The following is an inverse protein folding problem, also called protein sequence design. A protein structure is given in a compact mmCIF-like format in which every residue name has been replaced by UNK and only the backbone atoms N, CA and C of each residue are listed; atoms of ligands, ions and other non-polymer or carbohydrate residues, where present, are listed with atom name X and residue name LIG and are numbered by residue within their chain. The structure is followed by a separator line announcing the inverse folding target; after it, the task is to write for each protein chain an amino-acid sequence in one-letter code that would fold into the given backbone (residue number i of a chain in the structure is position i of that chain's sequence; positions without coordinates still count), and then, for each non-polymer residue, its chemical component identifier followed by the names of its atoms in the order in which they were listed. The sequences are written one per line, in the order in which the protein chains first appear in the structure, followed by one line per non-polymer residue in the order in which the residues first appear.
data_IF_034075879870
#
_entry.id   IF_034075879870
#
_cell.length_a   1.000
_cell.length_b   1.000
_cell.length_c   1.000
_cell.angle_alpha   90.00
_cell.angle_beta   90.00
_cell.angle_gamma   90.00
#
_symmetry.space_group_name_H-M   'P 1'
#
loop_
_entity.id
_entity.type
_entity.pdbx_description
1 polymer ?
#
# COMPACT_ATOMS: atom_id res chain seq x y z
N UNK A 1 15.67 -25.35 19.65
CA UNK A 1 14.58 -24.95 19.09
C UNK A 1 13.98 -26.22 20.36
N UNK A 2 13.07 -26.26 20.66
CA UNK A 2 11.85 -27.14 21.95
C UNK A 2 11.61 -28.15 20.64
N UNK A 3 11.88 -29.41 21.84
CA UNK A 3 11.23 -30.36 20.73
C UNK A 3 9.68 -30.03 20.72
N UNK A 4 8.93 -30.14 19.21
CA UNK A 4 7.62 -30.07 19.24
C UNK A 4 6.82 -30.86 20.13
N UNK A 5 7.05 -32.45 20.29
CA UNK A 5 6.37 -32.89 21.37
C UNK A 5 6.67 -32.61 22.63
N UNK A 6 7.55 -31.58 23.13
CA UNK A 6 7.80 -31.47 24.98
C UNK A 6 6.74 -29.75 24.82
N UNK A 7 5.83 -29.54 24.09
CA UNK A 7 5.42 -28.40 23.70
C UNK A 7 4.24 -28.68 23.97
N UNK A 8 3.26 -30.28 22.92
CA UNK A 8 1.94 -30.21 22.80
C UNK A 8 2.00 -31.25 24.44
N UNK A 9 3.02 -31.72 24.85
CA UNK A 9 2.54 -32.39 25.92
C UNK A 9 2.16 -31.50 27.17
N UNK A 10 2.97 -30.56 27.22
CA UNK A 10 2.49 -29.46 27.88
C UNK A 10 2.18 -28.17 27.69
N UNK A 11 0.95 -28.24 26.69
CA UNK A 11 0.56 -27.39 25.98
C UNK A 11 -0.93 -26.53 26.76
N UNK A 12 -0.62 -27.31 27.98
CA UNK A 12 -2.11 -25.89 29.00
C UNK A 12 -0.40 -25.00 29.25
N UNK A 13 1.03 -25.08 29.39
CA UNK A 13 2.14 -24.01 29.77
C UNK A 13 2.14 -22.76 28.90
N UNK A 14 1.27 -23.20 27.81
CA UNK A 14 1.53 -22.02 26.48
C UNK A 14 0.71 -20.71 26.46
N UNK A 15 1.00 -19.33 26.71
CA UNK A 15 0.74 -18.42 27.00
C UNK A 15 0.14 -16.87 25.63
N UNK A 16 -0.67 -16.62 26.04
CA UNK A 16 -1.16 -16.06 24.65
C UNK A 16 -0.58 -14.36 24.98
N UNK A 17 0.07 -13.98 24.26
CA UNK A 17 0.85 -12.54 23.80
C UNK A 17 -0.23 -12.04 23.50
N UNK A 18 -0.61 -10.38 23.26
CA UNK A 18 -1.32 -9.64 22.13
C UNK A 18 -0.59 -8.64 21.95
N UNK A 19 -0.55 -8.45 20.61
CA UNK A 19 0.30 -7.57 19.55
C UNK A 19 -1.07 -6.15 19.11
N UNK A 20 -1.02 -4.77 19.77
CA UNK A 20 -1.54 -4.38 19.94
C UNK A 20 -1.50 -3.55 18.19
N UNK A 21 -3.01 -3.42 17.93
CA UNK A 21 -2.46 -2.72 16.53
C UNK A 21 -3.87 -1.48 16.19
N UNK A 22 -3.06 -0.86 15.75
CA UNK A 22 -3.46 0.67 15.87
C UNK A 22 -4.13 1.52 14.20
N UNK A 23 -5.14 1.84 15.14
CA UNK A 23 -5.71 2.69 13.45
C UNK A 23 -5.24 3.86 13.29
N UNK A 24 -5.09 4.51 11.92
CA UNK A 24 -4.55 5.68 11.07
C UNK A 24 -5.07 6.68 11.70
N UNK A 25 -6.86 6.74 11.95
CA UNK A 25 -7.43 7.75 12.22
C UNK A 25 -7.87 8.41 13.26
N UNK A 26 -7.91 7.47 14.19
CA UNK A 26 -7.54 7.84 15.80
C UNK A 26 -6.64 7.90 16.76
N UNK A 27 -5.48 7.14 16.13
CA UNK A 27 -4.17 6.40 16.71
C UNK A 27 -4.55 5.71 17.67
N UNK A 28 -6.08 4.99 17.92
CA UNK A 28 -5.56 4.39 19.14
C UNK A 28 -5.71 2.77 18.87
N UNK A 29 -5.55 2.25 19.81
CA UNK A 29 -5.48 0.19 19.73
C UNK A 29 -6.79 0.57 19.30
N UNK A 30 -7.18 -0.27 17.86
CA UNK A 30 -8.60 -1.23 17.87
C UNK A 30 -8.91 -2.59 17.50
N UNK A 31 -7.70 -3.11 18.05
CA UNK A 31 -7.61 -4.87 18.02
C UNK A 31 -6.08 -5.43 18.28
N UNK A 32 -5.83 -6.59 18.73
CA UNK A 32 -4.98 -7.06 18.85
C UNK A 32 -5.00 -8.59 18.52
N UNK A 33 -3.83 -9.03 17.57
CA UNK A 33 -3.13 -10.17 17.20
C UNK A 33 -2.48 -11.12 18.17
N UNK A 34 -2.72 -12.11 18.37
CA UNK A 34 -2.58 -13.29 19.40
C UNK A 34 -1.54 -14.01 18.77
N UNK A 35 -0.36 -13.97 19.48
CA UNK A 35 1.06 -14.51 19.88
C UNK A 35 1.40 -15.31 20.68
N UNK A 36 1.27 -16.83 20.30
CA UNK A 36 1.56 -17.94 21.21
C UNK A 36 3.04 -17.71 21.78
N UNK A 37 3.19 -18.24 23.12
CA UNK A 37 4.41 -17.96 23.83
C UNK A 37 4.50 -19.10 24.73
N UNK A 38 5.72 -19.45 24.88
CA UNK A 38 5.82 -20.82 26.04
C UNK A 38 6.70 -20.65 27.21
N UNK A 39 6.91 -20.86 28.25
CA UNK A 39 7.22 -20.24 29.43
C UNK A 39 8.97 -21.74 29.48
N UNK A 40 10.11 -21.18 29.18
CA UNK A 40 11.29 -21.80 29.51
C UNK A 40 12.45 -21.14 30.72
N UNK A 41 13.45 -22.17 30.82
CA UNK A 41 14.08 -21.97 31.71
C UNK A 41 14.97 -20.21 31.27
N UNK A 42 14.90 -19.81 30.41
CA UNK A 42 15.89 -18.52 29.60
C UNK A 42 14.39 -17.78 29.92
N UNK A 43 12.76 -17.81 30.00
CA UNK A 43 12.10 -16.90 29.96
C UNK A 43 11.10 -17.01 28.75
N UNK A 44 9.94 -16.43 28.55
CA UNK A 44 8.88 -16.04 27.50
C UNK A 44 9.81 -16.56 26.08
N UNK A 45 9.60 -17.46 25.69
CA UNK A 45 9.94 -17.59 24.20
C UNK A 45 8.60 -17.95 23.16
N UNK A 46 8.52 -17.33 21.61
CA UNK A 46 7.25 -17.09 21.02
C UNK A 46 7.35 -19.01 20.31
N UNK A 47 6.39 -19.09 19.90
CA UNK A 47 5.96 -20.77 19.30
C UNK A 47 5.83 -20.20 18.02
N UNK A 48 6.30 -18.80 17.07
CA UNK A 48 6.21 -18.96 16.13
C UNK A 48 7.50 -19.65 15.21
N UNK A 49 8.19 -20.59 15.60
CA UNK A 49 9.51 -20.95 15.35
C UNK A 49 8.67 -22.76 14.89
N UNK A 50 7.39 -23.04 16.47
CA UNK A 50 6.63 -24.17 16.41
C UNK A 50 5.81 -24.16 14.78
N UNK A 51 5.07 -23.18 14.79
CA UNK A 51 3.69 -23.28 13.75
C UNK A 51 4.54 -23.00 12.50
N UNK A 52 5.70 -22.43 12.17
CA UNK A 52 6.24 -22.21 10.72
C UNK A 52 7.40 -23.73 10.70
N UNK A 53 7.10 -24.51 11.11
CA UNK A 53 8.36 -25.88 10.80
C UNK A 53 7.36 -26.76 9.80
N UNK A 54 7.18 -27.20 8.58
CA UNK A 54 6.84 -27.90 8.05
C UNK A 54 7.26 -29.56 8.09
N UNK A 55 8.08 -29.80 9.38
CA UNK A 55 8.26 -31.25 10.11
C UNK A 55 7.64 -31.12 10.83
N UNK A 56 6.83 -30.20 11.90
CA UNK A 56 5.67 -30.67 12.58
C UNK A 56 4.34 -30.93 12.37
N UNK A 57 3.94 -32.07 12.67
CA UNK A 57 2.35 -32.70 12.39
C UNK A 57 1.64 -31.90 12.38
N UNK A 58 0.34 -31.58 11.50
CA UNK A 58 -0.79 -30.40 11.64
C UNK A 58 -1.77 -31.06 12.94
N UNK A 59 -1.98 -31.91 13.31
CA UNK A 59 -2.35 -32.54 14.88
C UNK A 59 -1.38 -31.63 15.52
N UNK A 60 -0.51 -31.71 15.87
CA UNK A 60 -0.09 -31.33 16.79
C UNK A 60 -0.03 -29.47 16.65
N UNK A 61 -0.08 -29.03 15.57
CA UNK A 61 -0.01 -27.77 15.63
C UNK A 61 -1.53 -27.18 15.60
N UNK A 62 -2.50 -27.81 15.79
CA UNK A 62 -4.22 -27.94 15.99
C UNK A 62 -4.11 -27.82 17.36
N UNK A 63 -3.57 -28.90 18.46
CA UNK A 63 -3.92 -29.09 19.26
C UNK A 63 -3.31 -27.89 20.29
N UNK A 64 -2.05 -27.05 20.05
CA UNK A 64 -1.65 -25.92 20.70
C UNK A 64 -2.30 -24.69 20.17
N UNK A 65 -2.72 -24.62 19.01
CA UNK A 65 -3.82 -23.51 18.58
C UNK A 65 -5.13 -23.59 19.33
N UNK A 66 -5.99 -24.61 19.63
CA UNK A 66 -6.99 -24.73 20.07
C UNK A 66 -7.04 -24.03 21.90
N UNK A 67 -5.54 -24.55 22.24
CA UNK A 67 -5.64 -23.91 23.50
C UNK A 67 -5.14 -22.61 23.75
N UNK A 68 -4.41 -21.70 22.58
CA UNK A 68 -4.61 -20.08 22.13
C UNK A 68 -5.73 -19.67 22.61
N UNK A 69 -6.35 -20.28 21.18
CA UNK A 69 -7.79 -19.47 21.04
C UNK A 69 -8.40 -19.75 22.57
N UNK A 70 -8.73 -20.68 23.22
CA UNK A 70 -9.48 -20.94 24.49
C UNK A 70 -8.97 -19.82 25.46
N UNK A 71 -7.35 -19.80 25.76
CA UNK A 71 -7.24 -18.79 26.59
C UNK A 71 -6.87 -17.24 26.13
N UNK A 72 -6.75 -17.02 24.95
CA UNK A 72 -6.84 -15.64 24.73
C UNK A 72 -8.42 -14.81 24.44
N UNK A 73 -9.39 -15.50 23.85
CA UNK A 73 -10.45 -15.56 24.37
C UNK A 73 -11.58 -15.41 25.11
N UNK A 74 -11.18 -15.99 26.50
CA UNK A 74 -11.24 -15.74 27.62
C UNK A 74 -10.74 -14.83 28.03
N UNK A 75 -9.53 -14.45 27.50
CA UNK A 75 -9.21 -13.23 28.36
C UNK A 75 -9.48 -12.04 27.73
N UNK A 76 -9.67 -12.13 26.55
CA UNK A 76 -10.46 -10.53 25.64
C UNK A 76 -12.22 -10.28 26.99
N UNK A 77 -12.37 -11.55 26.77
CA UNK A 77 -14.26 -11.56 27.37
C UNK A 77 -14.03 -10.60 28.85
N UNK A 78 -12.61 -11.51 29.84
CA UNK A 78 -12.87 -11.14 30.95
C UNK A 78 -12.33 -9.79 31.10
N UNK A 79 -11.44 -9.49 30.18
CA UNK A 79 -10.86 -8.11 30.69
C UNK A 79 -11.79 -6.54 29.89
N UNK A 80 -13.17 -7.23 29.38
CA UNK A 80 -14.07 -6.56 28.94
C UNK A 80 -13.45 -5.38 27.90
N UNK A 81 -12.67 -5.82 26.98
CA UNK A 81 -11.96 -5.37 25.67
C UNK A 81 -12.88 -4.70 24.75
N UNK A 82 -12.57 -3.51 24.48
CA UNK A 82 -13.52 -3.56 22.75
C UNK A 82 -12.45 -3.93 21.66
N UNK A 83 -13.28 -3.89 20.56
CA UNK A 83 -12.08 -3.78 19.28
C UNK A 83 -11.99 -5.30 18.99
N UNK A 84 -10.92 -5.44 18.06
CA UNK A 84 -11.21 -6.81 17.58
C UNK A 84 -9.62 -7.71 18.01
N UNK A 85 -9.75 -9.36 17.86
CA UNK A 85 -8.99 -10.26 18.25
C UNK A 85 -8.62 -10.58 16.91
N UNK A 86 -7.13 -10.66 16.25
CA UNK A 86 -6.54 -11.32 15.45
C UNK A 86 -6.23 -12.55 15.80
N UNK A 87 -6.55 -13.58 14.91
CA UNK A 87 -6.42 -15.08 15.22
C UNK A 87 -5.66 -15.70 14.00
N UNK A 88 -4.30 -16.15 14.38
CA UNK A 88 -3.65 -16.49 12.98
C UNK A 88 -4.17 -18.28 12.92
N UNK A 89 -4.84 -18.40 11.16
CA UNK A 89 -5.48 -19.55 10.86
C UNK A 89 -4.23 -19.96 9.86
N UNK A 90 -3.37 -21.43 10.01
CA UNK A 90 -3.05 -22.09 9.06
C UNK A 90 -3.66 -22.92 8.14
N UNK A 91 -3.53 -22.50 7.16
CA UNK A 91 -4.51 -22.77 5.74
C UNK A 91 -3.94 -24.55 5.49
N UNK A 92 -3.15 -24.83 5.78
CA UNK A 92 -2.67 -26.30 6.10
C UNK A 92 -3.37 -27.23 7.22
N UNK A 93 -3.61 -26.64 8.53
CA UNK A 93 -4.41 -27.49 9.54
C UNK A 93 -5.92 -27.54 8.83
N UNK A 94 -6.56 -26.11 8.64
CA UNK A 94 -7.69 -26.28 8.54
C UNK A 94 -7.98 -27.17 7.26
N UNK A 95 -7.76 -27.06 6.35
CA UNK A 95 -8.06 -27.98 5.29
C UNK A 95 -7.29 -29.57 5.39
N UNK A 96 -6.79 -29.61 6.18
CA UNK A 96 -5.69 -31.06 5.72
C UNK A 96 -6.92 -31.67 7.57
N UNK A 97 -7.73 -30.94 8.46
CA UNK A 97 -8.14 -31.85 9.52
C UNK A 97 -9.56 -31.46 9.31
N UNK A 98 -9.78 -30.25 8.36
CA UNK A 98 -11.38 -29.86 8.35
C UNK A 98 -12.03 -29.22 9.75
N UNK A 99 -11.29 -28.50 10.02
CA UNK A 99 -11.44 -27.89 11.80
C UNK A 99 -12.22 -26.74 11.81
N UNK A 100 -12.88 -26.24 10.43
CA UNK A 100 -13.72 -25.07 10.70
C UNK A 100 -14.74 -25.18 11.29
N UNK A 101 -15.47 -26.13 11.47
CA UNK A 101 -17.03 -26.18 12.15
C UNK A 101 -16.30 -26.11 13.25
N UNK A 102 -15.43 -27.05 14.40
CA UNK A 102 -14.76 -26.79 15.27
C UNK A 102 -14.45 -25.60 16.19
N UNK A 103 -13.68 -24.75 14.83
CA UNK A 103 -12.97 -23.47 15.48
C UNK A 103 -14.65 -22.91 15.47
N UNK A 104 -16.05 -22.74 14.78
CA UNK A 104 -16.97 -21.70 15.28
C UNK A 104 -17.62 -22.44 16.19
N UNK A 105 -17.78 -23.93 16.99
CA UNK A 105 -18.14 -24.37 18.44
C UNK A 105 -17.66 -23.66 18.74
N UNK A 106 -16.07 -23.96 19.08
CA UNK A 106 -15.30 -23.25 20.61
C UNK A 106 -15.58 -21.71 21.03
N UNK A 107 -15.74 -20.98 19.23
CA UNK A 107 -15.65 -19.63 20.13
C UNK A 107 -17.02 -19.13 20.38
N UNK A 108 -18.13 -20.05 20.14
CA UNK A 108 -19.85 -19.87 20.59
C UNK A 108 -19.77 -20.42 21.49
N UNK A 109 -18.72 -21.27 22.20
CA UNK A 109 -19.31 -22.06 23.71
C UNK A 109 -18.33 -20.84 24.45
N UNK A 110 -17.41 -20.30 24.02
CA UNK A 110 -16.64 -18.99 25.07
C UNK A 110 -17.44 -17.98 24.90
N UNK A 111 -17.76 -17.41 23.69
CA UNK A 111 -18.23 -16.42 23.77
C UNK A 111 -20.34 -15.60 23.14
N UNK A 112 -20.07 -16.87 22.73
CA UNK A 112 -21.58 -16.65 22.22
C UNK A 112 -21.53 -15.88 20.91
N UNK A 113 -23.17 -16.22 20.07
CA UNK A 113 -22.18 -15.35 18.76
C UNK A 113 -22.26 -14.34 18.34
N UNK A 114 -22.59 -13.40 19.57
CA UNK A 114 -21.88 -12.13 19.18
C UNK A 114 -20.61 -11.61 19.36
N UNK A 115 -19.98 -12.77 19.63
CA UNK A 115 -18.76 -12.79 20.18
C UNK A 115 -17.71 -12.25 18.97
N UNK A 116 -18.27 -13.13 17.80
CA UNK A 116 -17.71 -13.80 16.29
C UNK A 116 -17.51 -12.54 15.77
N UNK A 117 -18.13 -11.39 16.10
CA UNK A 117 -18.14 -10.32 15.43
C UNK A 117 -16.83 -9.62 15.88
N UNK A 118 -15.96 -9.64 17.03
CA UNK A 118 -14.71 -9.30 17.38
C UNK A 118 -13.78 -9.94 16.97
N UNK A 119 -13.86 -11.19 15.99
CA UNK A 119 -12.95 -11.76 15.45
C UNK A 119 -12.53 -11.54 14.27
N UNK A 120 -10.98 -11.24 13.75
CA UNK A 120 -10.47 -11.43 12.42
C UNK A 120 -9.74 -12.43 12.68
N UNK A 121 -9.89 -13.64 11.38
CA UNK A 121 -9.21 -14.86 11.13
C UNK A 121 -8.15 -14.35 10.12
N UNK A 122 -6.82 -14.30 10.37
CA UNK A 122 -5.72 -14.37 9.53
C UNK A 122 -4.82 -15.31 8.83
N UNK A 123 -5.65 -16.13 7.58
CA UNK A 123 -4.84 -16.73 6.56
C UNK A 123 -3.75 -16.68 6.20
N UNK A 124 -3.18 -17.78 6.49
CA UNK A 124 -1.32 -17.33 5.60
C UNK A 124 -1.45 -18.38 4.65
N UNK A 125 -0.45 -18.78 3.48
CA UNK A 125 -0.05 -19.65 2.77
C UNK A 125 -1.34 -20.03 1.86
N UNK A 126 -2.36 -19.35 1.72
CA UNK A 126 -3.50 -19.36 0.67
C UNK A 126 -2.92 -19.89 -0.53
N UNK A 127 -1.90 -19.23 -1.27
CA UNK A 127 -1.29 -19.03 -2.18
C UNK A 127 -0.79 -20.73 -3.00
N UNK A 128 -0.90 -21.53 -1.96
CA UNK A 128 -0.57 -23.07 -2.31
C UNK A 128 -1.72 -23.76 -2.62
N UNK A 129 -2.91 -23.50 -2.62
CA UNK A 129 -4.10 -23.85 -2.42
C UNK A 129 -5.06 -23.42 -3.36
N UNK A 130 -6.15 -24.33 -4.01
CA UNK A 130 -6.93 -23.85 -4.85
C UNK A 130 -8.16 -22.88 -4.10
N UNK A 131 -7.79 -21.84 -4.95
CA UNK A 131 -8.81 -20.53 -4.27
C UNK A 131 -10.04 -20.72 -4.22
N UNK A 132 -10.98 -22.18 -5.02
CA UNK A 132 -12.18 -22.13 -4.75
C UNK A 132 -12.59 -22.94 -3.27
N UNK A 133 -11.76 -23.31 -2.69
CA UNK A 133 -11.94 -23.90 -1.67
C UNK A 133 -11.41 -22.82 -0.77
N UNK A 134 -10.72 -22.06 -1.07
CA UNK A 134 -10.48 -20.66 0.11
C UNK A 134 -11.58 -20.04 0.08
N UNK A 135 -12.02 -19.97 -1.11
CA UNK A 135 -13.71 -18.76 -1.40
C UNK A 135 -14.79 -19.69 -0.35
N UNK A 136 -15.03 -21.01 -0.27
CA UNK A 136 -15.91 -21.63 0.10
C UNK A 136 -16.05 -21.67 1.89
N UNK A 137 -14.41 -21.16 2.46
CA UNK A 137 -14.10 -21.22 3.65
C UNK A 137 -14.26 -19.25 4.04
N UNK A 138 -14.03 -19.29 3.43
CA UNK A 138 -14.15 -16.94 3.76
C UNK A 138 -15.81 -17.43 3.50
N UNK A 139 -16.41 -17.87 2.85
CA UNK A 139 -18.03 -17.31 3.06
C UNK A 139 -18.60 -18.02 3.73
N UNK A 140 -18.07 -19.04 4.37
CA UNK A 140 -18.06 -19.87 5.66
C UNK A 140 -18.19 -18.94 6.53
N UNK A 141 -16.80 -18.69 7.33
CA UNK A 141 -16.76 -17.92 8.38
C UNK A 141 -17.44 -16.48 8.13
N UNK A 142 -17.45 -15.73 6.85
CA UNK A 142 -18.60 -14.82 6.72
C UNK A 142 -20.27 -14.46 7.41
N UNK A 143 -20.75 -15.87 7.10
CA UNK A 143 -21.85 -16.48 7.63
C UNK A 143 -21.94 -16.02 8.46
N UNK A 144 -21.02 -16.11 9.61
CA UNK A 144 -21.00 -16.29 11.08
C UNK A 144 -20.39 -14.49 11.72
N UNK A 145 -20.56 -13.53 10.60
CA UNK A 145 -19.84 -12.11 10.71
C UNK A 145 -18.44 -12.16 11.27
N UNK A 146 -18.02 -12.91 10.96
CA UNK A 146 -16.23 -13.24 10.96
C UNK A 146 -15.63 -12.33 10.43
N UNK A 147 -14.83 -11.42 10.10
CA UNK A 147 -14.08 -10.52 9.52
C UNK A 147 -12.34 -11.33 8.93
N UNK A 148 -12.35 -11.89 7.90
CA UNK A 148 -11.05 -12.08 7.27
C UNK A 148 -9.67 -11.34 6.72
N UNK A 149 -8.69 -11.61 7.06
CA UNK A 149 -7.37 -11.08 6.38
C UNK A 149 -6.55 -11.82 5.85
N UNK A 150 -5.83 -11.51 4.88
CA UNK A 150 -4.80 -12.06 4.47
C UNK A 150 -3.85 -11.61 4.65
N UNK A 151 -2.61 -12.65 5.28
CA UNK A 151 -1.12 -12.36 5.60
C UNK A 151 -0.66 -12.51 4.73
N UNK A 152 0.61 -11.54 5.01
CA UNK A 152 2.08 -12.20 4.38
C UNK A 152 2.16 -11.41 2.88
N UNK A 153 1.27 -10.54 2.28
CA UNK A 153 1.52 -9.55 1.12
C UNK A 153 3.02 -9.31 1.01
N UNK A 154 3.73 -10.02 0.39
CA UNK A 154 4.95 -9.61 -0.37
C UNK A 154 4.98 -9.69 -1.57
N UNK A 155 6.00 -8.95 -2.10
CA UNK A 155 6.92 -8.87 -3.70
C UNK A 155 6.35 -10.60 -4.22
N UNK A 156 6.77 -11.38 -3.32
CA UNK A 156 6.93 -12.84 -3.79
C UNK A 156 5.66 -13.61 -4.21
N UNK A 157 4.59 -13.32 -2.79
CA UNK A 157 3.40 -14.17 -2.59
C UNK A 157 2.28 -13.00 -3.23
N UNK A 158 2.58 -11.91 -3.61
CA UNK A 158 0.79 -11.03 -3.91
C UNK A 158 0.47 -11.67 -5.39
N UNK A 159 -0.90 -11.96 -5.44
CA UNK A 159 -2.04 -12.16 -6.48
C UNK A 159 -3.14 -11.27 -6.17
N UNK A 160 -3.54 -10.35 -7.56
CA UNK A 160 -4.41 -9.01 -6.94
C UNK A 160 -5.74 -10.21 -7.70
N UNK A 161 -5.47 -10.91 -8.74
CA UNK A 161 -6.86 -12.04 -9.04
C UNK A 161 -7.26 -12.64 -7.94
N UNK A 162 -6.37 -13.04 -6.82
CA UNK A 162 -6.79 -13.70 -6.06
C UNK A 162 -7.41 -12.67 -4.85
N UNK A 163 -6.98 -11.47 -4.53
CA UNK A 163 -7.89 -10.84 -3.67
C UNK A 163 -8.84 -9.97 -4.12
N UNK A 164 -8.70 -9.88 -5.45
CA UNK A 164 -10.03 -9.20 -6.26
C UNK A 164 -11.56 -10.68 -6.14
N UNK A 165 -10.81 -12.05 -6.64
CA UNK A 165 -11.98 -13.39 -5.88
C UNK A 165 -12.38 -13.51 -5.05
N UNK A 166 -11.29 -13.16 -3.85
CA UNK A 166 -11.71 -13.45 -2.08
C UNK A 166 -12.66 -12.52 -1.54
N UNK A 167 -12.15 -11.10 -1.90
CA UNK A 167 -12.76 -10.46 -1.44
C UNK A 167 -12.18 -9.79 0.00
N UNK A 168 -10.97 -9.97 0.52
CA UNK A 168 -11.14 -10.03 1.84
C UNK A 168 -11.18 -8.89 2.68
N UNK A 169 -11.41 -8.72 4.59
CA UNK A 169 -11.85 -7.63 5.08
C UNK A 169 -10.65 -6.89 5.14
N UNK A 170 -9.19 -7.59 5.30
CA UNK A 170 -8.13 -7.21 5.70
C UNK A 170 -6.77 -7.04 4.88
N UNK A 171 -5.98 -6.93 3.77
CA UNK A 171 -5.09 -6.88 3.56
C UNK A 171 -3.84 -6.90 4.46
N UNK A 172 -3.13 -7.76 4.86
CA UNK A 172 -1.79 -7.30 5.49
C UNK A 172 -0.70 -7.59 4.99
N UNK A 173 0.23 -6.16 5.10
CA UNK A 173 1.63 -6.08 4.03
C UNK A 173 2.65 -6.03 5.19
N UNK A 174 3.68 -7.48 5.03
CA UNK A 174 4.66 -6.75 5.89
C UNK A 174 5.95 -6.10 5.10
N UNK A 175 6.03 -5.16 5.90
CA UNK A 175 7.03 -3.84 5.58
C UNK A 175 8.57 -4.09 5.83
N UNK A 176 8.68 -4.89 6.96
CA UNK A 176 9.81 -5.47 6.96
C UNK A 176 10.77 -6.03 6.17
N UNK A 177 10.36 -6.90 5.15
CA UNK A 177 10.60 -7.57 4.07
C UNK A 177 11.31 -6.66 2.63
N UNK A 178 10.97 -5.62 3.23
CA UNK A 178 10.97 -4.56 1.53
C UNK A 178 12.41 -3.49 1.77
N UNK A 179 13.30 -3.94 2.75
CA UNK A 179 14.01 -3.35 2.80
C UNK A 179 15.23 -3.91 2.74
N UNK A 180 15.59 -4.92 1.89
CA UNK A 180 16.57 -5.85 1.90
C UNK A 180 16.68 -5.37 0.44
N UNK A 181 17.75 -4.70 0.14
CA UNK A 181 18.63 -4.41 -1.24
C UNK A 181 17.60 -3.42 -2.35
N UNK A 182 18.26 -3.20 -3.14
CA UNK A 182 17.61 -2.16 -4.64
C UNK A 182 16.60 -1.98 -4.94
N UNK A 183 15.18 -2.50 -4.74
CA UNK A 183 14.07 -3.09 -5.12
C UNK A 183 13.30 -1.63 -4.40
N UNK A 184 13.66 -1.37 -3.37
CA UNK A 184 12.90 -0.28 -2.74
C UNK A 184 12.29 0.81 -2.99
N UNK A 185 12.10 0.96 -4.30
CA UNK A 185 11.27 1.87 -5.05
C UNK A 185 10.70 1.30 -5.92
N UNK A 186 10.97 -0.10 -6.50
CA UNK A 186 9.17 -0.65 -7.33
C UNK A 186 8.47 -1.11 -6.43
N UNK A 187 8.79 -1.29 -4.98
CA UNK A 187 8.13 -1.92 -4.11
C UNK A 187 7.44 -0.87 -3.74
N UNK A 188 7.60 0.65 -3.56
CA UNK A 188 6.70 1.68 -3.25
C UNK A 188 5.72 1.73 -3.96
N UNK A 189 5.93 1.26 -5.50
CA UNK A 189 4.79 1.37 -6.67
C UNK A 189 4.22 0.44 -6.31
N UNK A 190 4.57 -0.56 -5.83
CA UNK A 190 3.45 -1.91 -6.07
C UNK A 190 2.81 -1.10 -4.98
N UNK A 191 3.12 -0.82 -3.32
CA UNK A 191 2.22 -0.49 -2.61
C UNK A 191 1.45 0.84 -2.75
N UNK A 192 1.62 1.79 -3.54
CA UNK A 192 0.51 2.65 -3.96
C UNK A 192 -0.39 2.00 -5.08
N UNK A 193 -0.35 1.29 -5.40
CA UNK A 193 -1.13 0.18 -6.47
C UNK A 193 -2.03 -1.01 -5.34
N UNK A 194 -1.49 -1.23 -4.74
CA UNK A 194 -1.97 -1.60 -3.71
C UNK A 194 -3.10 -0.92 -2.42
N UNK A 195 -2.77 0.37 -2.58
CA UNK A 195 -3.24 0.68 -1.64
C UNK A 195 -4.67 1.42 -2.61
N UNK A 196 -4.42 1.86 -3.61
CA UNK A 196 -6.02 2.04 -4.54
C UNK A 196 -6.50 0.84 -5.03
N UNK A 197 -5.62 -0.65 -4.84
CA UNK A 197 -6.65 -1.66 -5.45
C UNK A 197 -7.48 -1.85 -3.99
N UNK A 198 -7.01 -1.93 -3.12
CA UNK A 198 -7.42 -2.32 -1.91
C UNK A 198 -8.90 -1.38 -0.90
N UNK A 199 -8.21 -0.10 -2.23
CA UNK A 199 -9.71 1.23 -1.55
C UNK A 199 -10.84 0.65 -3.05
N UNK A 200 -10.46 -0.20 -3.92
CA UNK A 200 -11.33 -0.61 -4.93
C UNK A 200 -12.30 -1.31 -4.61
N UNK A 201 -11.82 -2.55 -4.00
CA UNK A 201 -12.46 -4.04 -3.51
C UNK A 201 -13.27 -3.84 -2.51
N UNK A 202 -12.58 -2.58 -1.48
CA UNK A 202 -12.83 -2.28 -0.05
C UNK A 202 -12.22 -3.11 1.02
N UNK A 203 -11.01 -4.02 1.00
CA UNK A 203 -10.38 -3.80 1.88
C UNK A 203 -9.51 -3.08 2.38
N UNK A 204 -9.40 -3.25 3.87
CA UNK A 204 -8.30 -2.37 4.70
C UNK A 204 -7.20 -3.22 4.41
N UNK A 205 -6.48 -1.98 4.24
CA UNK A 205 -5.15 -2.00 4.28
C UNK A 205 -4.24 -1.98 5.63
N UNK A 206 -3.51 -3.13 6.40
CA UNK A 206 -2.75 -3.12 7.16
C UNK A 206 -1.40 -3.13 7.47
N UNK A 207 -0.16 -2.74 7.22
CA UNK A 207 0.82 -2.69 7.44
C UNK A 207 1.48 -3.26 9.24
N UNK A 208 2.34 -4.31 8.71
CA UNK A 208 2.79 -4.84 9.92
C UNK A 208 4.37 -5.02 10.06
N UNK A 209 5.28 -5.22 10.99
CA UNK A 209 6.90 -5.07 10.89
C UNK A 209 7.13 -3.40 10.30
N UNK A 210 6.12 -2.96 11.31
CA UNK A 210 7.12 -1.11 11.79
C UNK A 210 7.97 -1.44 12.77
N UNK A 211 9.32 -1.44 12.58
CA UNK A 211 10.41 -1.08 13.33
C UNK A 211 10.76 0.03 13.40
N UNK A 212 10.78 0.86 12.28
CA UNK A 212 11.79 2.64 12.44
C UNK A 212 10.20 3.35 11.81
N UNK A 213 10.68 4.59 12.16
CA UNK A 213 9.89 5.87 11.53
C UNK A 213 9.64 5.89 10.22
N UNK A 214 11.11 5.85 9.43
CA UNK A 214 10.81 5.22 8.03
C UNK A 214 9.68 4.31 7.55
N UNK A 215 9.22 3.22 8.12
CA UNK A 215 8.56 1.54 8.29
C UNK A 215 6.75 2.77 7.83
N UNK A 216 7.28 3.42 9.08
CA UNK A 216 5.90 4.30 9.74
C UNK A 216 4.97 5.03 7.94
N UNK A 217 5.90 5.73 8.24
CA UNK A 217 5.76 6.78 6.71
C UNK A 217 5.72 6.16 5.62
N UNK A 218 6.10 4.81 5.35
CA UNK A 218 5.66 4.49 4.41
C UNK A 218 4.07 4.13 4.26
N UNK A 219 4.17 3.11 5.50
CA UNK A 219 2.75 2.85 5.77
C UNK A 219 1.33 3.89 5.94
N UNK A 220 2.04 5.04 6.24
CA UNK A 220 0.85 5.77 6.29
C UNK A 220 0.86 6.94 4.68
N UNK A 221 2.08 6.77 4.12
CA UNK A 221 1.60 7.40 2.81
C UNK A 221 0.89 6.56 1.83
N UNK A 222 1.35 5.13 1.85
CA UNK A 222 0.51 4.20 1.08
C UNK A 222 -0.68 3.34 1.40
N UNK A 223 -1.59 4.59 2.44
CA UNK A 223 -3.02 4.23 2.66
C UNK A 223 -3.10 2.82 3.56
N UNK A 224 -2.06 2.72 4.80
CA UNK A 224 -2.07 2.08 5.90
C UNK A 224 -3.23 2.49 6.71
N UNK A 225 -4.52 1.84 6.84
CA UNK A 225 -5.67 2.14 8.01
C UNK A 225 -5.09 1.69 9.48
N UNK A 226 -4.58 0.06 9.19
CA UNK A 226 -4.12 -0.23 10.41
C UNK A 226 -2.53 -0.61 10.24
N UNK A 227 -1.75 -0.34 11.45
CA UNK A 227 -0.57 -0.05 11.98
C UNK A 227 -0.21 -0.81 12.79
N UNK A 228 0.74 -1.98 12.91
CA UNK A 228 1.19 -2.60 13.84
C UNK A 228 2.93 -2.90 13.71
N UNK A 229 3.42 -3.32 14.78
CA UNK A 229 5.08 -3.64 14.72
C UNK A 229 5.90 -2.68 16.01
N UNK A 230 7.01 -3.74 16.28
CA UNK A 230 7.69 -2.87 16.89
C UNK A 230 8.08 -1.43 17.98
N UNK A 231 8.22 -0.40 16.70
CA UNK A 231 8.23 0.34 16.65
C UNK A 231 6.70 1.10 17.45
N UNK A 232 6.30 0.64 17.21
CA UNK A 232 4.37 1.18 17.56
C UNK A 232 4.54 0.54 18.98
N UNK A 233 4.24 -0.91 19.15
CA UNK A 233 4.51 -1.82 20.33
C UNK A 233 4.56 -3.12 20.39
N UNK A 234 5.55 -3.63 21.09
CA UNK A 234 6.03 -4.72 21.15
C UNK A 234 4.57 -6.13 21.93
N UNK A 235 4.63 -7.24 21.44
CA UNK A 235 3.42 -8.19 22.21
C UNK A 235 4.31 -8.23 24.10
N UNK A 236 2.50 -8.07 24.50
CA UNK A 236 2.88 -8.40 25.95
C UNK A 236 1.55 -8.81 26.05
N UNK A 237 1.64 -9.85 27.78
CA UNK A 237 0.81 -10.63 28.27
C UNK A 237 -0.50 -10.34 28.52
N UNK A 238 -0.25 -8.74 28.34
CA UNK A 238 -1.56 -8.03 29.22
C UNK A 238 -1.98 -7.08 28.13
N UNK A 239 -3.18 -6.76 28.08
CA UNK A 239 -3.96 -5.39 27.23
C UNK A 239 -3.77 -4.06 28.05
N UNK A 240 -3.76 -3.54 27.23
CA UNK A 240 -3.33 -1.81 27.22
C UNK A 240 -4.35 -0.50 26.97
N UNK A 241 -3.94 -0.02 27.71
CA UNK A 241 -4.96 1.35 27.09
C UNK A 241 -4.83 1.86 25.87
N UNK A 242 -6.26 2.23 25.57
CA UNK A 242 -6.31 2.27 23.81
C UNK A 242 -5.50 3.16 23.20
N UNK A 243 -5.48 4.33 23.93
CA UNK A 243 -4.80 5.85 23.83
C UNK A 243 -3.35 5.82 24.04
N UNK A 244 -2.22 4.81 24.22
CA UNK A 244 -1.29 4.55 25.29
C UNK A 244 -0.24 5.41 24.44
N UNK A 245 -0.43 5.25 23.08
CA UNK A 245 0.66 5.57 22.06
C UNK A 245 0.19 6.88 21.31
N UNK A 246 -1.08 7.22 21.65
CA UNK A 246 -1.37 8.31 20.49
C UNK A 246 -0.59 9.71 20.68
N UNK A 247 -0.44 10.43 21.51
CA UNK A 247 0.10 11.52 21.61
C UNK A 247 1.71 11.62 20.32
N UNK A 248 2.21 10.21 20.91
CA UNK A 248 3.42 9.92 20.06
C UNK A 248 3.24 9.79 18.14
N UNK A 249 1.91 9.42 18.26
CA UNK A 249 1.67 8.51 16.52
C UNK A 249 1.35 10.18 16.58
N UNK A 250 0.50 10.79 16.92
CA UNK A 250 0.31 12.29 16.81
C UNK A 250 1.11 13.38 16.26
N UNK A 251 2.30 13.23 17.01
CA UNK A 251 3.60 13.95 16.58
C UNK A 251 4.43 13.69 15.34
N UNK A 252 4.53 12.02 15.05
CA UNK A 252 4.77 11.59 13.97
C UNK A 252 4.14 11.57 12.50
N UNK A 253 2.64 11.70 12.76
CA UNK A 253 1.84 12.05 11.70
C UNK A 253 2.20 13.22 11.00
N UNK A 254 2.15 13.94 11.87
CA UNK A 254 1.91 15.73 11.99
C UNK A 254 3.13 15.95 11.13
N UNK A 255 4.01 15.53 11.59
CA UNK A 255 5.87 15.90 10.60
C UNK A 255 5.60 14.72 8.89
N UNK A 256 5.10 14.03 8.82
CA UNK A 256 4.61 13.24 7.24
C UNK A 256 3.86 14.44 6.71
N UNK A 257 2.97 15.03 7.33
CA UNK A 257 2.07 15.75 7.08
C UNK A 257 2.28 17.51 6.62
N UNK A 258 3.33 17.72 7.28
CA UNK A 258 4.10 19.04 6.91
C UNK A 258 5.28 18.79 6.03
N UNK A 259 6.04 17.53 5.73
CA UNK A 259 6.78 17.08 4.75
C UNK A 259 6.33 16.85 3.18
N UNK A 260 5.16 16.38 3.46
CA UNK A 260 4.49 16.37 1.92
C UNK A 260 3.40 17.51 1.63
N UNK A 261 3.20 18.13 2.33
CA UNK A 261 2.33 19.60 2.25
C UNK A 261 3.24 20.27 1.59
N UNK A 262 4.87 20.20 2.13
CA UNK A 262 5.82 21.28 1.47
C UNK A 262 6.07 21.03 0.69
N UNK A 263 6.55 19.49 0.33
CA UNK A 263 6.41 18.95 -0.91
C UNK A 263 5.25 19.64 -2.18
N UNK A 264 4.05 19.15 -1.83
CA UNK A 264 3.11 19.67 -2.64
C UNK A 264 3.37 21.03 -2.89
N UNK A 265 3.89 22.33 -2.34
CA UNK A 265 3.48 23.46 -2.29
C UNK A 265 4.73 23.76 -3.46
N UNK A 266 5.87 22.82 -2.95
CA UNK A 266 7.01 23.30 -4.26
C UNK A 266 6.38 23.08 -5.39
N UNK A 267 5.95 21.88 -5.68
CA UNK A 267 5.15 21.49 -7.10
C UNK A 267 4.47 22.47 -7.58
N UNK A 268 3.46 23.11 -6.52
CA UNK A 268 2.29 24.01 -7.15
C UNK A 268 2.93 25.42 -7.57
N UNK A 269 4.28 25.95 -6.91
CA UNK A 269 5.05 26.51 -7.44
C UNK A 269 5.32 26.72 -8.68
N UNK A 270 6.02 25.45 -8.86
CA UNK A 270 6.78 25.46 -10.40
C UNK A 270 5.93 25.17 -11.30
N UNK A 271 4.55 24.76 -11.06
CA UNK A 271 3.41 24.83 -11.88
C UNK A 271 3.01 25.95 -12.70
N UNK A 272 2.95 26.97 -11.32
CA UNK A 272 2.68 28.85 -11.68
C UNK A 272 3.34 29.08 -12.45
N UNK A 273 4.98 28.99 -12.64
CA UNK A 273 5.90 29.18 -12.69
C UNK A 273 5.87 28.78 -14.41
N UNK A 274 5.81 27.79 -14.78
CA UNK A 274 5.67 27.43 -15.94
C UNK A 274 4.63 27.61 -16.72
N UNK A 275 3.57 27.89 -15.85
CA UNK A 275 2.21 28.66 -16.70
C UNK A 275 2.15 30.14 -16.89
N UNK A 276 2.87 30.83 -16.31
CA UNK A 276 3.27 32.18 -16.36
C UNK A 276 4.20 32.30 -17.72
N UNK A 277 5.58 31.50 -17.92
CA UNK A 277 5.88 31.29 -18.79
C UNK A 277 5.83 30.66 -19.92
N UNK A 278 4.45 29.76 -20.33
CA UNK A 278 3.84 29.67 -21.34
C UNK A 278 3.23 30.91 -21.82
N UNK A 279 2.16 31.03 -21.09
CA UNK A 279 1.49 32.12 -21.27
C UNK A 279 2.18 33.24 -21.76
N UNK A 280 3.24 33.85 -21.14
CA UNK A 280 4.04 34.50 -21.76
C UNK A 280 4.78 34.61 -23.77
N UNK A 281 5.10 33.52 -24.18
CA UNK A 281 5.94 32.62 -25.13
C UNK A 281 4.64 32.75 -26.26
N UNK A 282 3.22 32.19 -25.79
CA UNK A 282 1.69 31.94 -26.46
C UNK A 282 0.60 33.52 -26.47
N UNK A 283 1.62 34.73 -25.99
CA UNK A 283 0.80 35.78 -25.86
C UNK A 283 1.66 36.53 -27.41
N UNK A 284 2.61 36.04 -27.28
CA UNK A 284 3.65 36.49 -28.37
C UNK A 284 3.74 36.05 -29.60
N UNK A 285 3.70 35.07 -29.87
CA UNK A 285 3.30 34.23 -31.11
C UNK A 285 2.06 33.18 -31.40
N UNK A 286 1.10 34.26 -30.93
CA UNK A 286 -0.41 33.67 -31.52
C UNK A 286 -0.92 33.39 -32.65
N UNK A 287 0.02 33.77 -34.01
CA UNK A 287 -0.21 33.21 -35.18
C UNK A 287 0.60 32.08 -35.93
N UNK A 288 2.15 31.62 -35.23
CA UNK A 288 2.74 30.68 -35.60
C UNK A 288 2.19 29.25 -35.79
N UNK A 289 2.55 28.43 -36.68
CA UNK A 289 1.59 26.73 -36.17
C UNK A 289 2.45 26.49 -35.32
N UNK A 290 1.72 25.37 -34.84
CA UNK A 290 2.00 24.47 -33.65
C UNK A 290 3.46 23.78 -33.27
N UNK A 291 3.80 23.89 -34.86
CA UNK A 291 5.39 23.00 -34.54
C UNK A 291 6.29 24.36 -34.00
N UNK A 292 6.06 25.55 -34.69
CA UNK A 292 7.16 26.85 -34.64
C UNK A 292 7.05 26.53 -33.42
N UNK A 293 5.57 26.97 -32.57
CA UNK A 293 5.00 27.34 -30.98
C UNK A 293 6.02 26.19 -30.13
N UNK A 294 5.85 24.95 -30.88
CA UNK A 294 6.22 23.78 -30.01
C UNK A 294 8.14 23.77 -29.48
N UNK A 295 8.33 24.06 -30.94
CA UNK A 295 9.94 24.57 -30.99
C UNK A 295 10.49 25.85 -30.13
N UNK A 296 10.15 26.67 -30.33
CA UNK A 296 10.18 28.22 -29.32
C UNK A 296 10.03 27.66 -27.63
N UNK A 297 9.18 27.00 -27.36
CA UNK A 297 8.75 26.29 -25.75
C UNK A 297 10.23 25.55 -25.86
N UNK A 298 10.47 24.91 -26.68
CA UNK A 298 11.80 24.04 -26.50
C UNK A 298 12.71 24.26 -25.74
N UNK A 299 13.12 25.63 -26.61
CA UNK A 299 14.41 26.27 -26.16
C UNK A 299 13.77 27.31 -25.22
N UNK A 300 13.39 27.85 -24.91
CA UNK A 300 12.79 28.54 -23.59
C UNK A 300 12.53 27.68 -22.15
N UNK A 301 12.41 26.39 -22.06
CA UNK A 301 12.57 25.75 -21.09
C UNK A 301 13.86 24.79 -21.49
N UNK A 302 14.77 25.19 -21.96
CA UNK A 302 16.26 24.20 -22.01
C UNK A 302 16.75 25.34 -20.50
N UNK A 303 17.72 24.40 -19.73
CA UNK A 303 17.34 22.92 -19.93
C UNK A 303 16.61 21.75 -18.79
N UNK A 304 15.48 22.50 -18.68
CA UNK A 304 14.41 21.85 -17.46
C UNK A 304 13.79 20.74 -18.17
N UNK A 305 13.70 20.94 -19.64
CA UNK A 305 12.82 19.76 -20.28
C UNK A 305 14.00 18.85 -21.04
N UNK A 306 13.34 17.72 -21.72
CA UNK A 306 13.80 16.98 -22.66
C UNK A 306 12.79 17.19 -23.87
N UNK A 307 11.49 16.60 -23.97
CA UNK A 307 10.72 16.94 -24.73
C UNK A 307 9.75 18.04 -24.71
N UNK A 308 9.01 18.14 -26.02
CA UNK A 308 7.56 19.19 -25.71
C UNK A 308 7.04 18.66 -26.73
N UNK A 309 5.70 18.98 -26.52
CA UNK A 309 4.87 18.97 -28.23
C UNK A 309 3.67 19.24 -27.87
N UNK A 310 2.72 18.90 -28.92
CA UNK A 310 1.07 20.05 -28.41
C UNK A 310 0.01 18.50 -29.23
N UNK A 311 -1.11 18.96 -28.35
CA UNK A 311 -2.27 17.90 -28.69
C UNK A 311 -3.41 18.71 -29.19
N UNK A 312 -4.21 18.09 -29.71
CA UNK A 312 -5.83 18.48 -29.30
C UNK A 312 -5.87 17.65 -27.95
N UNK A 313 -7.62 18.16 -27.52
CA UNK A 313 -8.15 18.16 -26.87
C UNK A 313 -8.72 16.76 -26.21
N UNK A 314 -8.53 15.79 -27.99
CA UNK A 314 -9.32 14.44 -28.40
C UNK A 314 -8.08 13.62 -28.26
N UNK A 315 -6.69 13.88 -28.09
CA UNK A 315 -5.78 12.94 -28.03
C UNK A 315 -4.33 13.18 -29.00
N UNK A 316 -5.48 13.75 -30.50
CA UNK A 316 -4.45 13.65 -31.89
C UNK A 316 -3.26 14.97 -31.65
N UNK A 317 -2.13 14.29 -31.59
CA UNK A 317 -1.00 14.65 -31.71
C UNK A 317 -0.69 15.91 -32.95
N UNK A 318 -0.51 17.50 -32.89
CA UNK A 318 -0.48 18.69 -33.95
C UNK A 318 1.01 18.70 -34.64
N UNK A 319 1.58 18.91 -33.44
CA UNK A 319 3.62 19.16 -33.60
C UNK A 319 4.15 18.03 -33.48
N UNK A 320 5.52 17.90 -34.51
CA UNK A 320 6.52 17.14 -34.22
C UNK A 320 6.87 16.98 -32.70
N UNK A 321 7.25 16.15 -32.04
CA UNK A 321 8.21 15.76 -30.70
C UNK A 321 9.56 16.60 -30.90
N UNK A 322 9.49 17.53 -30.34
CA UNK A 322 11.04 18.51 -30.13
C UNK A 322 11.76 18.05 -29.24
N UNK A 323 12.61 16.90 -29.35
CA UNK A 323 13.56 16.63 -28.28
C UNK A 323 14.85 16.40 -28.51
N UNK A 324 15.90 16.17 -27.11
CA UNK A 324 17.16 16.49 -27.25
C UNK A 324 17.85 15.16 -27.75
N UNK A 325 18.82 15.79 -28.69
CA UNK A 325 19.42 14.35 -29.27
C UNK A 325 20.66 13.98 -28.13
N UNK A 326 21.31 13.14 -28.54
CA UNK A 326 22.69 12.62 -27.37
C UNK A 326 23.37 14.23 -27.57
N UNK A 327 23.63 15.00 -28.54
CA UNK A 327 24.62 16.16 -28.22
C UNK A 327 23.80 17.35 -27.92
N UNK A 328 22.84 17.06 -27.05
CA UNK A 328 22.10 18.06 -26.12
C UNK A 328 21.50 19.41 -27.22
N UNK A 329 21.36 18.86 -28.61
CA UNK A 329 20.61 19.64 -29.47
C UNK A 329 19.46 19.58 -29.94
N UNK A 330 18.15 19.85 -30.04
CA UNK A 330 16.99 20.38 -29.91
C UNK A 330 16.87 19.52 -31.71
N UNK A 331 16.14 18.86 -31.58
CA UNK A 331 15.66 18.18 -32.79
C UNK A 331 14.17 18.03 -33.15
N UNK A 332 13.64 17.95 -34.22
CA UNK A 332 12.10 17.59 -34.51
C UNK A 332 12.15 15.78 -35.15
N UNK A 333 11.35 15.39 -34.08
CA UNK A 333 10.61 14.00 -34.46
C UNK A 333 9.35 14.36 -35.10
N UNK A 334 9.39 13.99 -36.38
CA UNK A 334 7.88 14.41 -37.09
C UNK A 334 6.96 13.32 -37.36
N UNK A 335 7.46 11.76 -36.74
CA UNK A 335 6.70 10.90 -36.92
C UNK A 335 5.88 10.75 -36.25
N UNK A 336 6.00 11.84 -35.09
CA UNK A 336 4.62 11.56 -33.97
C UNK A 336 3.79 12.44 -34.44
N UNK A 337 3.79 13.70 -35.22
CA UNK A 337 2.25 13.97 -36.05
C UNK A 337 1.26 12.69 -36.58
N UNK A 338 0.15 13.32 -35.39
CA UNK A 338 -1.15 12.37 -36.18
C UNK A 338 -1.36 11.41 -34.85
N UNK A 339 -0.30 10.92 -34.21
CA UNK A 339 -0.67 9.77 -33.23
C UNK A 339 -1.07 10.70 -32.18
N UNK A 340 -2.45 9.46 -31.44
CA UNK A 340 -3.14 9.89 -30.18
C UNK A 340 -2.67 8.55 -29.04
N UNK A 341 -2.88 9.92 -28.16
CA UNK A 341 -2.68 9.73 -27.22
C UNK A 341 -3.83 9.51 -25.75
N UNK A 342 -5.01 9.63 -26.44
CA UNK A 342 -6.11 9.81 -24.85
C UNK A 342 -6.80 8.45 -24.58
N UNK A 343 -5.60 7.10 -24.83
CA UNK A 343 -5.75 5.38 -24.46
C UNK A 343 -4.54 5.96 -23.40
N UNK A 344 -3.98 6.71 -23.13
CA UNK A 344 -2.79 6.81 -21.56
C UNK A 344 -3.54 7.08 -20.62
N UNK A 345 -3.47 6.75 -19.43
CA UNK A 345 -3.76 6.73 -17.94
C UNK A 345 -4.32 8.61 -17.99
N UNK A 346 -4.44 9.14 -17.25
CA UNK A 346 -5.59 10.28 -16.85
C UNK A 346 -5.84 11.33 -17.86
N UNK A 347 -5.35 11.03 -19.06
CA UNK A 347 -5.35 11.67 -19.97
C UNK A 347 -6.30 12.59 -20.63
N UNK A 348 -7.55 12.33 -20.49
CA UNK A 348 -8.61 12.85 -21.32
C UNK A 348 -9.31 13.57 -19.84
N UNK A 349 -9.51 13.15 -18.32
CA UNK A 349 -9.24 13.85 -17.19
C UNK A 349 -8.41 14.84 -17.03
N UNK A 350 -7.12 14.59 -17.26
CA UNK A 350 -6.35 15.89 -17.05
C UNK A 350 -6.75 17.26 -18.12
N UNK A 351 -7.12 16.96 -19.18
CA UNK A 351 -7.19 17.94 -20.53
C UNK A 351 -8.58 18.48 -20.31
N UNK A 352 -9.83 17.83 -19.46
CA UNK A 352 -11.08 18.33 -18.99
C UNK A 352 -10.81 19.14 -17.93
N UNK A 353 -9.67 18.87 -16.78
CA UNK A 353 -9.74 19.61 -15.88
C UNK A 353 -9.08 20.92 -16.07
N UNK A 354 -8.08 20.61 -17.27
CA UNK A 354 -6.97 22.20 -17.44
C UNK A 354 -8.00 22.65 -18.62
N UNK A 355 -8.87 22.36 -19.26
CA UNK A 355 -10.06 23.19 -19.89
C UNK A 355 -10.37 23.98 -19.01
N UNK A 356 -11.08 23.07 -17.52
CA UNK A 356 -12.18 24.15 -17.20
C UNK A 356 -11.89 25.42 -15.46
N UNK A 357 -10.37 25.30 -15.58
CA UNK A 357 -9.66 25.06 -14.65
C UNK A 357 -8.84 26.68 -14.97
N UNK A 358 -8.15 26.59 -16.37
CA UNK A 358 -7.24 27.02 -17.41
C UNK A 358 -6.16 27.50 -16.74
N UNK A 359 -5.85 26.31 -15.63
CA UNK A 359 -4.21 26.29 -15.16
C UNK A 359 -3.32 25.16 -15.54
N UNK A 360 -2.15 24.33 -15.66
CA UNK A 360 -0.99 24.05 -15.71
C UNK A 360 -1.47 22.33 -15.16
N UNK A 361 -1.31 21.59 -15.06
CA UNK A 361 -0.66 20.18 -13.87
C UNK A 361 0.40 19.92 -14.52
N UNK A 362 1.05 19.49 -13.33
CA UNK A 362 2.41 18.47 -13.11
C UNK A 362 1.80 16.81 -12.81
N UNK A 363 2.00 15.54 -13.87
CA UNK A 363 1.86 14.57 -13.92
C UNK A 363 2.51 13.66 -12.39
N UNK A 364 1.86 12.96 -11.82
CA UNK A 364 3.07 11.96 -10.61
C UNK A 364 4.31 11.29 -11.65
N UNK A 365 5.10 11.12 -10.71
CA UNK A 365 6.35 10.51 -11.24
C UNK A 365 6.09 9.23 -11.79
N UNK A 366 6.80 9.26 -13.37
CA UNK A 366 6.26 7.67 -13.66
C UNK A 366 7.19 7.36 -14.85
N UNK A 367 7.85 6.55 -15.37
CA UNK A 367 8.92 6.11 -16.45
C UNK A 367 8.26 6.47 -17.65
N UNK A 368 9.19 7.29 -18.60
CA UNK A 368 8.87 7.45 -20.36
C UNK A 368 9.27 6.26 -20.90
N UNK A 369 8.28 6.14 -21.76
CA UNK A 369 8.52 4.91 -22.56
C UNK A 369 9.61 4.89 -23.46
N UNK A 370 10.24 5.65 -23.92
CA UNK A 370 11.53 5.84 -24.68
C UNK A 370 12.66 5.46 -24.33
N UNK A 371 12.81 6.81 -22.81
CA UNK A 371 14.28 6.57 -22.22
C UNK A 371 14.24 5.85 -20.81
N UNK A 372 13.03 4.93 -20.45
CA UNK A 372 13.04 4.41 -19.09
C UNK A 372 12.92 5.10 -17.90
N UNK A 373 13.86 6.44 -18.30
CA UNK A 373 13.78 7.25 -17.09
C UNK A 373 12.70 8.13 -16.53
N UNK A 374 12.67 8.51 -15.50
CA UNK A 374 11.84 8.90 -14.01
C UNK A 374 11.35 10.10 -14.74
N UNK A 375 9.95 10.49 -14.62
CA UNK A 375 10.04 11.69 -14.82
C UNK A 375 8.54 12.76 -14.75
N UNK A 376 8.35 13.71 -15.04
CA UNK A 376 6.71 14.03 -14.85
C UNK A 376 6.49 14.85 -16.14
N UNK A 377 5.41 15.09 -16.59
CA UNK A 377 4.82 16.00 -17.62
C UNK A 377 4.12 17.21 -16.91
N UNK A 378 4.67 18.53 -17.42
CA UNK A 378 3.99 19.35 -17.02
C UNK A 378 3.13 19.87 -18.45
N UNK A 379 1.36 20.14 -18.45
CA UNK A 379 1.01 19.64 -19.37
C UNK A 379 -0.39 21.51 -18.82
N UNK A 380 -0.18 21.94 -20.06
CA UNK A 380 -1.03 23.35 -19.92
C UNK A 380 -1.73 23.46 -21.44
N UNK A 381 -3.04 24.08 -21.15
CA UNK A 381 -3.98 24.66 -21.89
C UNK A 381 -2.81 26.29 -22.86
N UNK A 382 -3.14 26.41 -24.12
CA UNK A 382 -2.80 27.02 -24.93
C UNK A 382 -3.47 27.56 -26.07
N UNK A 383 -5.20 27.04 -25.73
CA UNK A 383 -6.45 27.61 -26.53
C UNK A 383 -6.33 27.22 -28.19
N UNK A 384 -7.06 27.51 -28.34
CA UNK A 384 -8.14 27.18 -29.82
C UNK A 384 -7.85 25.81 -29.21
N UNK A 385 -8.62 24.94 -28.34
CA UNK A 385 -8.36 23.18 -28.37
C UNK A 385 -7.62 22.57 -28.06
N UNK A 386 -6.13 23.12 -28.05
CA UNK A 386 -4.87 22.90 -27.77
C UNK A 386 -3.98 22.97 -26.36
N UNK A 387 -3.41 21.96 -26.09
CA UNK A 387 -2.75 21.84 -24.90
C UNK A 387 -0.97 21.23 -25.51
N UNK A 388 -0.30 21.45 -24.29
CA UNK A 388 1.25 21.77 -24.76
C UNK A 388 2.01 20.40 -23.59
N UNK A 389 2.47 19.89 -23.59
CA UNK A 389 3.13 18.66 -22.98
C UNK A 389 4.73 19.07 -22.71
N UNK A 390 4.98 19.37 -21.65
CA UNK A 390 6.64 19.19 -21.15
C UNK A 390 7.22 17.56 -20.33
N UNK A 391 7.85 17.45 -21.05
CA UNK A 391 8.57 16.05 -20.15
C UNK A 391 9.74 16.66 -19.41
N UNK A 392 9.87 16.53 -18.46
CA UNK A 392 10.97 17.17 -17.22
C UNK A 392 12.26 16.31 -17.80
N UNK A 393 13.10 17.11 -17.34
CA UNK A 393 14.73 16.28 -17.99
C UNK A 393 14.97 15.80 -16.90
N UNK A 394 15.24 14.52 -16.96
CA UNK A 394 15.65 13.34 -15.57
C UNK A 394 16.42 14.29 -14.53
N UNK A 395 17.43 14.74 -15.12
CA UNK A 395 18.51 15.71 -14.10
C UNK A 395 17.78 16.50 -13.14
N UNK A 396 16.86 17.68 -14.13
CA UNK A 396 16.30 18.28 -13.28
C UNK A 396 15.17 17.67 -12.17
N UNK A 397 15.04 16.38 -12.79
CA UNK A 397 14.05 15.87 -11.33
C UNK A 397 14.46 15.67 -10.46
N UNK A 398 15.76 14.71 -10.99
CA UNK A 398 16.67 14.18 -9.68
C UNK A 398 17.56 15.47 -8.90
N UNK A 399 17.59 16.80 -9.16
CA UNK A 399 18.09 17.50 -8.34
C UNK A 399 16.97 18.44 -7.43
N UNK A 400 16.24 17.56 -7.14
CA UNK A 400 14.78 17.90 -6.36
C UNK A 400 14.03 17.17 -6.07
N UNK A 401 14.61 16.99 -4.59
CA UNK A 401 13.81 15.88 -4.08
C UNK A 401 12.16 16.28 -4.37
N UNK A 402 11.52 17.01 -3.94
CA UNK A 402 10.26 17.12 -4.25
C UNK A 402 9.59 17.12 -5.51
N UNK A 403 9.97 16.82 -6.25
CA UNK A 403 9.75 16.02 -8.02
C UNK A 403 10.41 15.03 -7.37
N UNK A 404 10.37 14.03 -6.72
CA UNK A 404 10.55 12.51 -6.38
C UNK A 404 9.56 11.97 -5.74
#
# INVERSE_FOLDING_TARGET
MMDPLDIVMNQEKVVPFFQPIFNAEQQLIVGYEVLAHFPTKEGMVSLQPFFSDPTVPVEYKWAVTEVVYQKACQKFKSSAQEGLLFLNVSTDVILSLDVHERMIELFQELGGDEFLQHLVLEFSTIFDYDIENIKRLFQYFRSYNIKLAIDDVSYQNSSINRFAFLEPEIIKVNIAVSYDQDVGHYYREVLDTMGLFARKIGSTLMFEGISELSHLHVAWRHGGSLLQGHYLQRPYESFQTPDCQRVKLQEMIGSFIRFEQNKIREQLTLTREFDRRVQKVNQQKLQEDADTLAENLAYQFDPEVFRVYICYSDGYQRSANWIKNNDGKWVADENAKGKNWSFRPFFLKQTLQMEKHRTGILSDLYHDIETNERIRTYSCPIGQGMYVYFDLAAEYVYERDWLL
#
